data_IF_163733530532
#
_entry.id   IF_163733530532
#
_cell.length_a   1.000
_cell.length_b   1.000
_cell.length_c   1.000
_cell.angle_alpha   90.00
_cell.angle_beta   90.00
_cell.angle_gamma   90.00
#
_symmetry.space_group_name_H-M   'P 1'
#
loop_
_entity.id
_entity.type
_entity.pdbx_description
1 polymer ?
#
# COMPACT_ATOMS: atom_id res chain seq x y z
N UNK A 1 14.85 26.42 22.96
CA UNK A 1 15.45 25.99 21.47
C UNK A 1 14.37 24.95 21.06
N UNK A 2 14.10 25.08 19.72
CA UNK A 2 13.19 23.99 19.00
C UNK A 2 14.55 23.56 18.94
N UNK A 3 14.07 21.79 18.85
CA UNK A 3 14.90 20.92 18.27
C UNK A 3 13.92 20.07 17.14
N UNK A 4 14.38 20.75 15.99
CA UNK A 4 13.82 20.14 14.82
C UNK A 4 14.16 18.83 14.86
N UNK A 5 13.42 17.41 14.39
CA UNK A 5 13.88 15.80 14.15
C UNK A 5 13.41 15.71 13.01
N UNK A 6 14.58 15.18 12.73
CA UNK A 6 14.69 14.34 11.31
C UNK A 6 13.70 13.54 11.00
N UNK A 7 13.38 13.03 9.33
CA UNK A 7 12.29 12.58 9.04
C UNK A 7 12.50 11.24 9.35
N UNK A 8 13.63 10.54 9.29
CA UNK A 8 14.00 9.18 10.28
C UNK A 8 14.00 9.24 11.97
N UNK A 9 14.49 10.43 12.28
CA UNK A 9 14.04 10.44 14.16
C UNK A 9 12.64 10.55 14.55
N UNK A 10 11.67 10.74 13.16
CA UNK A 10 10.98 10.53 13.70
C UNK A 10 9.75 9.25 13.60
N UNK A 11 9.86 8.95 12.41
CA UNK A 11 10.20 7.59 12.23
C UNK A 11 10.81 6.55 13.36
N UNK A 12 11.86 6.96 13.77
CA UNK A 12 12.12 6.00 15.05
C UNK A 12 11.13 6.53 16.47
N UNK A 13 10.50 7.22 17.10
CA UNK A 13 9.55 7.73 17.46
C UNK A 13 8.37 6.99 17.33
N UNK A 14 7.85 7.44 15.94
CA UNK A 14 7.08 6.70 15.72
C UNK A 14 6.70 5.29 16.13
N UNK A 15 7.81 4.88 15.80
CA UNK A 15 7.84 2.66 15.87
C UNK A 15 8.43 2.49 17.67
N UNK A 16 8.87 3.78 18.05
CA UNK A 16 8.90 3.70 19.60
C UNK A 16 7.93 3.74 20.45
N UNK A 17 6.87 4.47 20.19
CA UNK A 17 5.57 4.61 20.64
C UNK A 17 4.24 3.59 20.21
N UNK A 18 4.63 3.40 19.02
CA UNK A 18 3.93 1.44 18.52
C UNK A 18 4.36 0.35 19.68
N UNK A 19 5.50 0.32 20.00
CA UNK A 19 6.30 -0.43 20.44
C UNK A 19 5.67 -0.41 22.23
N UNK A 20 5.83 0.85 22.71
CA UNK A 20 5.32 1.12 23.81
C UNK A 20 3.77 0.88 24.22
N UNK A 21 2.82 1.41 23.19
CA UNK A 21 1.50 1.07 23.27
C UNK A 21 1.09 -0.88 22.49
N UNK A 22 1.92 -1.22 21.88
CA UNK A 22 1.64 -2.33 21.73
C UNK A 22 2.16 -3.94 22.25
N UNK A 23 2.96 -3.22 23.05
CA UNK A 23 3.98 -4.31 23.91
C UNK A 23 4.83 -5.30 23.23
N UNK A 24 4.95 -6.30 23.16
CA UNK A 24 5.69 -7.56 22.85
C UNK A 24 4.79 -8.54 22.09
N UNK A 25 3.06 -8.26 21.78
CA UNK A 25 2.48 -8.82 20.90
C UNK A 25 2.20 -8.56 19.52
N UNK A 26 2.20 -9.62 18.73
CA UNK A 26 2.01 -9.10 17.01
C UNK A 26 0.45 -9.17 16.86
N UNK A 27 0.69 -8.19 15.94
CA UNK A 27 -1.22 -7.36 15.46
C UNK A 27 -1.35 -8.06 13.73
N UNK A 28 -2.31 -8.39 12.99
CA UNK A 28 -2.40 -8.63 12.14
C UNK A 28 -2.42 -6.93 11.31
N UNK A 29 -1.52 -6.83 10.13
CA UNK A 29 -1.36 -5.82 9.20
C UNK A 29 -2.20 -6.04 8.31
N UNK A 30 -3.39 -4.86 8.04
CA UNK A 30 -4.11 -5.00 6.86
C UNK A 30 -3.38 -3.79 5.96
N UNK A 31 -3.16 -4.70 4.86
CA UNK A 31 -2.78 -3.94 3.24
C UNK A 31 -3.77 -3.94 2.25
N UNK A 32 -3.80 -2.27 2.13
CA UNK A 32 -5.03 -2.20 0.99
C UNK A 32 -4.52 -0.85 0.44
N UNK A 33 -4.72 -0.44 -0.69
CA UNK A 33 -4.12 0.58 -1.71
C UNK A 33 -5.03 2.16 -0.85
N UNK A 34 -3.77 2.82 -0.65
CA UNK A 34 -4.38 4.70 -0.15
C UNK A 34 -4.32 5.21 -1.43
N UNK A 35 -3.06 5.65 -1.97
CA UNK A 35 -2.50 6.32 -3.32
C UNK A 35 -3.24 5.77 -5.00
N UNK A 36 -3.23 4.77 -4.77
CA UNK A 36 -3.24 3.54 -5.96
C UNK A 36 -4.37 2.79 -5.70
N UNK A 37 -4.34 1.54 -6.60
CA UNK A 37 -5.26 0.59 -6.06
C UNK A 37 -6.40 0.56 -8.03
N UNK A 38 -7.61 0.13 -7.76
CA UNK A 38 -8.56 -0.12 -8.82
C UNK A 38 -9.11 1.44 -9.24
N UNK A 39 -9.77 1.79 -8.01
CA UNK A 39 -9.96 3.22 -7.85
C UNK A 39 -8.98 4.39 -8.84
N UNK A 40 -7.88 4.32 -8.64
CA UNK A 40 -6.82 4.91 -9.41
C UNK A 40 -6.78 4.80 -10.71
N UNK A 41 -6.99 3.61 -11.09
CA UNK A 41 -6.89 3.46 -13.34
C UNK A 41 -8.41 3.86 -13.59
N UNK A 42 -9.38 3.59 -12.89
CA UNK A 42 -10.77 3.73 -13.16
C UNK A 42 -10.85 5.29 -13.23
N UNK A 43 -11.02 6.40 -12.21
CA UNK A 43 -10.60 7.38 -12.23
C UNK A 43 -9.73 7.93 -12.77
N UNK A 44 -8.31 7.97 -13.17
CA UNK A 44 -7.81 8.73 -14.26
C UNK A 44 -8.36 8.03 -15.37
N UNK A 45 -8.41 7.21 -16.12
CA UNK A 45 -9.38 6.83 -17.52
C UNK A 45 -10.65 7.46 -17.69
N UNK A 46 -11.48 7.77 -16.92
CA UNK A 46 -12.11 8.44 -16.93
C UNK A 46 -12.27 10.33 -16.93
N UNK A 47 -11.57 10.52 -15.95
CA UNK A 47 -11.45 11.83 -16.17
C UNK A 47 -10.31 12.20 -15.57
N UNK A 48 -9.16 12.01 -14.38
CA UNK A 48 -8.35 12.35 -14.20
C UNK A 48 -7.17 12.95 -14.86
N UNK A 49 -6.94 12.09 -15.95
CA UNK A 49 -6.15 12.26 -17.39
C UNK A 49 -6.41 13.57 -18.03
N UNK A 50 -7.90 13.96 -18.37
CA UNK A 50 -8.14 15.57 -18.51
C UNK A 50 -8.01 16.92 -17.68
N UNK A 51 -7.80 16.40 -16.51
CA UNK A 51 -7.97 17.71 -15.59
C UNK A 51 -6.54 18.19 -15.44
N UNK A 52 -6.05 19.51 -15.35
CA UNK A 52 -4.87 20.48 -15.21
C UNK A 52 -4.17 20.05 -13.66
N UNK A 53 -2.84 19.93 -13.55
CA UNK A 53 -1.98 19.34 -12.69
C UNK A 53 -2.67 19.46 -11.62
N UNK A 54 -3.21 20.93 -11.12
CA UNK A 54 -3.13 21.27 -9.60
C UNK A 54 -4.54 20.87 -8.88
N UNK A 55 -5.75 20.95 -10.11
CA UNK A 55 -7.36 20.57 -10.20
C UNK A 55 -7.17 19.04 -10.16
N UNK A 56 -6.44 17.95 -10.68
CA UNK A 56 -6.05 16.60 -10.77
C UNK A 56 -5.73 16.30 -9.54
N UNK A 57 -4.48 16.62 -8.41
CA UNK A 57 -4.44 16.25 -7.48
C UNK A 57 -5.52 16.26 -6.28
N UNK A 58 -6.28 17.74 -6.53
CA UNK A 58 -7.26 17.82 -5.56
C UNK A 58 -8.24 16.81 -5.82
N UNK A 59 -8.99 16.54 -7.03
CA UNK A 59 -9.74 15.48 -7.50
C UNK A 59 -9.32 14.08 -7.04
N UNK A 60 -7.99 14.04 -7.62
CA UNK A 60 -8.02 12.41 -6.70
C UNK A 60 -7.99 12.15 -5.22
N UNK A 61 -7.53 13.07 -4.66
CA UNK A 61 -7.73 12.97 -3.19
C UNK A 61 -9.24 12.31 -3.15
N UNK A 62 -10.01 13.10 -3.31
CA UNK A 62 -11.94 13.04 -3.31
C UNK A 62 -12.42 12.04 -4.07
N UNK A 63 -11.66 11.43 -4.96
CA UNK A 63 -12.40 10.41 -5.65
C UNK A 63 -11.53 9.12 -5.65
N UNK A 64 -10.09 9.01 -5.11
CA UNK A 64 -9.16 7.76 -5.05
C UNK A 64 -8.53 7.80 -3.42
N UNK A 65 -7.88 8.58 -3.01
CA UNK A 65 -7.46 8.67 -1.59
C UNK A 65 -8.21 8.21 -0.61
N UNK A 66 -9.31 9.45 -0.38
CA UNK A 66 -10.18 9.96 0.82
C UNK A 66 -11.20 8.27 0.71
N UNK A 67 -11.84 7.87 -0.14
CA UNK A 67 -12.62 6.29 -0.01
C UNK A 67 -11.46 5.61 -0.19
N UNK A 68 -10.45 5.13 -0.46
CA UNK A 68 -9.61 4.18 -0.43
C UNK A 68 -9.28 3.98 1.05
N UNK A 69 -8.91 5.38 1.67
CA UNK A 69 -8.79 5.55 3.33
C UNK A 69 -10.32 5.29 4.02
N UNK A 70 -11.27 5.45 3.22
CA UNK A 70 -12.75 5.14 4.66
C UNK A 70 -12.91 3.12 4.05
N UNK A 71 -12.64 2.92 3.32
CA UNK A 71 -12.63 1.53 3.23
C UNK A 71 -11.78 0.86 3.77
N UNK A 72 -10.10 1.49 4.00
CA UNK A 72 -9.53 0.48 4.58
C UNK A 72 -9.62 0.66 6.04
N UNK A 73 -10.42 1.49 6.82
CA UNK A 73 -10.62 2.05 8.04
C UNK A 73 -11.54 1.01 8.29
N UNK A 74 -13.15 1.22 7.76
CA UNK A 74 -13.89 0.36 7.79
C UNK A 74 -13.57 -0.62 7.69
N UNK A 75 -12.72 -1.78 7.08
CA UNK A 75 -12.34 -3.29 7.31
C UNK A 75 -11.40 -3.73 8.39
N UNK A 76 -10.60 -1.86 8.54
CA UNK A 76 -9.54 -2.40 9.70
C UNK A 76 -10.72 -2.62 11.29
N UNK A 77 -11.71 -1.75 11.41
CA UNK A 77 -12.83 -1.81 12.41
C UNK A 77 -13.45 -2.79 12.34
N UNK A 78 -13.80 -3.26 11.26
CA UNK A 78 -14.73 -4.99 11.33
C UNK A 78 -13.75 -6.17 12.03
N UNK A 79 -12.80 -6.04 11.55
CA UNK A 79 -11.74 -6.43 12.09
C UNK A 79 -11.46 -6.30 13.63
N UNK A 80 -11.47 -5.68 14.48
CA UNK A 80 -11.12 -5.39 15.26
C UNK A 80 -12.51 -5.62 15.98
N UNK A 81 -13.68 -4.98 15.54
CA UNK A 81 -15.06 -5.69 16.42
C UNK A 81 -14.84 -7.23 16.58
N UNK A 82 -14.65 -8.01 15.41
CA UNK A 82 -14.25 -9.60 15.38
C UNK A 82 -13.15 -9.73 16.43
N UNK A 83 -12.55 -9.06 17.31
CA UNK A 83 -11.38 -9.24 18.28
C UNK A 83 -9.92 -9.35 17.43
N UNK A 84 -9.93 -9.16 16.15
CA UNK A 84 -8.98 -9.44 15.25
C UNK A 84 -7.67 -8.06 15.53
N UNK A 85 -6.69 -8.24 16.44
CA UNK A 85 -6.10 -6.73 16.54
C UNK A 85 -5.21 -6.60 15.06
N UNK A 86 -5.91 -5.28 15.06
CA UNK A 86 -5.39 -4.60 13.51
C UNK A 86 -4.66 -3.47 13.35
N UNK A 87 -2.97 -3.50 12.79
CA UNK A 87 -2.10 -2.29 12.25
C UNK A 87 -2.98 -2.15 10.88
N UNK A 88 -3.27 -0.69 10.66
CA UNK A 88 -3.71 -0.42 9.31
C UNK A 88 -3.49 1.34 9.24
N UNK A 89 -2.48 1.09 7.51
CA UNK A 89 -2.08 2.52 7.37
C UNK A 89 -2.66 3.38 7.40
N UNK A 90 -4.30 3.77 6.87
CA UNK A 90 -5.12 4.58 6.18
C UNK A 90 -5.35 5.56 7.10
N UNK A 91 -5.38 4.83 9.01
CA UNK A 91 -5.51 5.71 9.90
C UNK A 91 -4.20 7.05 10.58
N UNK A 92 -2.90 6.81 9.83
CA UNK A 92 -1.65 7.07 9.39
C UNK A 92 -1.60 8.64 8.79
N UNK A 93 -1.67 9.71 9.92
CA UNK A 93 -1.76 11.30 8.81
C UNK A 93 -0.11 11.61 8.91
N UNK A 94 0.38 11.46 7.55
CA UNK A 94 1.89 11.27 7.42
C UNK A 94 1.89 13.03 7.20
N UNK A 95 0.87 13.88 6.67
CA UNK A 95 0.98 14.81 6.29
C UNK A 95 1.98 16.29 6.96
N UNK A 96 1.87 15.77 8.33
CA UNK A 96 2.75 16.40 9.29
C UNK A 96 4.06 16.08 9.34
N UNK A 97 5.06 15.18 8.81
CA UNK A 97 6.00 14.57 8.74
C UNK A 97 6.43 14.68 6.95
N UNK A 98 7.37 15.48 6.68
CA UNK A 98 7.80 15.64 5.35
C UNK A 98 8.21 14.43 4.65
N UNK A 99 7.68 13.54 4.65
CA UNK A 99 8.21 12.03 4.16
C UNK A 99 7.97 11.90 2.59
N UNK A 100 8.90 11.66 2.08
CA UNK A 100 8.28 11.04 0.49
C UNK A 100 7.77 9.82 0.39
N UNK A 101 7.37 9.20 -0.36
CA UNK A 101 7.33 7.73 -0.22
C UNK A 101 7.95 6.98 -0.17
N UNK A 102 9.62 6.68 -0.30
CA UNK A 102 10.64 6.11 0.08
C UNK A 102 11.01 6.02 1.52
N UNK A 103 10.28 7.27 1.97
CA UNK A 103 10.63 7.05 3.94
C UNK A 103 9.61 6.82 4.07
N UNK A 104 7.83 6.56 3.61
CA UNK A 104 6.79 6.19 4.29
C UNK A 104 6.78 4.73 4.21
N UNK A 105 7.24 4.28 3.06
CA UNK A 105 7.65 2.74 2.62
C UNK A 105 8.57 1.65 3.57
N UNK A 106 9.34 2.72 4.15
CA UNK A 106 10.80 2.03 4.83
C UNK A 106 10.11 2.21 6.29
N UNK A 107 9.04 2.85 6.72
CA UNK A 107 8.88 3.07 8.10
C UNK A 107 7.65 2.01 7.74
N UNK A 108 6.85 1.68 7.19
CA UNK A 108 5.86 0.45 7.35
C UNK A 108 6.26 -0.87 7.70
N UNK A 109 7.88 -0.92 6.42
CA UNK A 109 8.28 -1.77 6.37
C UNK A 109 8.52 -2.46 7.71
N UNK A 110 9.27 -0.95 8.10
CA UNK A 110 9.80 -1.58 9.86
C UNK A 110 8.41 -2.32 10.68
N UNK A 111 7.53 -1.62 10.66
CA UNK A 111 5.93 -1.85 11.43
C UNK A 111 5.60 -3.77 11.35
N UNK A 112 6.39 -3.58 9.92
CA UNK A 112 5.86 -5.60 9.38
C UNK A 112 6.74 -6.04 9.77
N UNK A 113 8.26 -5.91 10.05
CA UNK A 113 9.46 -6.69 10.96
C UNK A 113 8.77 -7.01 12.30
N UNK A 114 8.32 -5.82 12.75
CA UNK A 114 8.49 -5.95 14.09
C UNK A 114 7.37 -6.04 15.05
N UNK A 115 5.79 -5.60 14.36
CA UNK A 115 4.81 -5.81 15.16
C UNK A 115 3.88 -6.84 14.33
N UNK A 116 3.79 -7.35 13.07
CA UNK A 116 2.78 -7.67 12.10
C UNK A 116 3.24 -9.22 12.28
N UNK A 117 2.13 -10.33 12.62
CA UNK A 117 2.12 -11.63 13.11
C UNK A 117 1.92 -12.42 11.44
N UNK A 118 1.02 -11.27 10.79
CA UNK A 118 0.54 -11.95 9.15
C UNK A 118 0.30 -11.02 8.45
N UNK A 119 0.07 -10.60 7.23
CA UNK A 119 -0.29 -9.75 6.44
C UNK A 119 -1.44 -10.08 5.50
N UNK A 120 -2.69 -9.58 5.70
CA UNK A 120 -4.25 -9.36 4.94
C UNK A 120 -4.39 -8.54 4.04
N UNK A 121 -4.46 -8.79 2.84
CA UNK A 121 -4.46 -8.48 1.52
C UNK A 121 -5.97 -8.16 1.31
N UNK A 122 -6.17 -6.60 1.37
CA UNK A 122 -7.83 -6.20 0.76
C UNK A 122 -7.84 -6.48 -0.56
N UNK A 123 -9.13 -6.82 -1.06
CA UNK A 123 -9.30 -7.37 -2.71
C UNK A 123 -8.78 -6.06 -3.77
N UNK A 124 -8.21 -6.15 -4.38
CA UNK A 124 -7.51 -4.99 -5.29
C UNK A 124 -6.05 -4.37 -5.22
N UNK A 125 -5.53 -4.82 -4.22
CA UNK A 125 -4.10 -4.80 -4.42
C UNK A 125 -3.38 -5.00 -4.42
N UNK A 126 -3.28 -5.82 -5.63
CA UNK A 126 -2.59 -6.20 -6.83
C UNK A 126 -2.85 -5.26 -7.60
N UNK A 127 -3.64 -4.22 -8.16
CA UNK A 127 -3.34 -2.59 -8.66
C UNK A 127 -2.62 -1.55 -7.57
N UNK A 128 -2.00 -1.91 -6.50
CA UNK A 128 -1.24 -1.05 -5.64
C UNK A 128 0.47 -1.42 -5.45
N UNK A 129 0.98 -0.26 -5.94
CA UNK A 129 2.46 -0.74 -6.09
C UNK A 129 2.98 -0.66 -4.40
N UNK A 130 2.46 0.04 -3.36
CA UNK A 130 2.50 0.20 -2.14
C UNK A 130 1.80 -1.17 -2.04
N UNK A 131 1.11 -1.86 -1.69
CA UNK A 131 0.54 -3.21 -1.61
C UNK A 131 1.70 -4.65 -1.98
N UNK A 132 1.84 -4.36 -3.58
CA UNK A 132 3.06 -5.22 -4.17
C UNK A 132 4.23 -4.97 -3.14
N UNK A 133 4.53 -4.21 -2.60
CA UNK A 133 5.78 -3.75 -1.95
C UNK A 133 5.49 -4.31 -0.62
N UNK A 134 4.44 -4.16 -0.01
CA UNK A 134 4.30 -4.90 1.56
C UNK A 134 3.73 -6.60 1.41
N UNK A 135 3.88 -6.66 0.36
CA UNK A 135 3.51 -8.33 -0.15
C UNK A 135 5.09 -8.98 -0.55
N UNK A 136 5.82 -8.43 -0.77
CA UNK A 136 7.04 -8.52 -0.95
C UNK A 136 7.95 -8.33 0.08
N UNK A 137 7.34 -7.71 1.07
CA UNK A 137 8.25 -7.45 2.30
C UNK A 137 8.25 -8.57 3.46
N UNK A 138 6.35 -8.82 3.34
CA UNK A 138 6.03 -9.97 4.22
C UNK A 138 6.73 -11.58 3.99
N UNK A 139 6.74 -11.45 2.40
CA UNK A 139 7.86 -12.42 2.17
C UNK A 139 8.96 -12.64 2.99
N UNK A 140 9.62 -11.92 3.01
CA UNK A 140 11.03 -11.34 3.33
C UNK A 140 11.50 -11.92 4.56
N UNK A 141 10.31 -11.48 5.23
CA UNK A 141 10.10 -11.30 7.30
C UNK A 141 9.44 -12.78 7.21
N UNK A 142 9.23 -13.37 6.44
CA UNK A 142 8.11 -15.05 6.81
C UNK A 142 7.08 -14.62 7.14
N UNK A 143 6.23 -13.83 6.98
CA UNK A 143 5.10 -13.27 7.63
C UNK A 143 3.60 -14.21 6.16
N UNK A 144 2.81 -14.66 7.30
CA UNK A 144 1.76 -15.13 6.47
C UNK A 144 1.41 -13.83 5.31
N UNK A 145 0.70 -14.43 4.34
CA UNK A 145 -0.13 -13.84 3.18
C UNK A 145 -0.94 -14.22 3.30
N UNK A 146 -2.01 -13.23 3.39
CA UNK A 146 -3.51 -14.06 3.31
C UNK A 146 -4.53 -13.07 2.71
N UNK A 147 -5.57 -13.61 1.98
CA UNK A 147 -6.63 -12.35 1.39
C UNK A 147 -7.92 -12.15 2.39
N UNK A 148 -8.78 -11.09 2.42
CA UNK A 148 -9.48 -10.59 2.83
C UNK A 148 -10.24 -11.73 3.75
N UNK A 149 -10.33 -12.60 3.45
CA UNK A 149 -11.25 -14.25 3.80
C UNK A 149 -10.38 -15.23 4.56
N UNK A 150 -8.88 -14.83 4.54
CA UNK A 150 -8.11 -15.39 5.64
C UNK A 150 -7.26 -16.73 4.87
N UNK A 151 -7.51 -16.61 3.28
CA UNK A 151 -6.82 -17.83 2.69
C UNK A 151 -5.30 -17.46 2.48
N UNK A 152 -4.50 -18.52 2.46
CA UNK A 152 -3.18 -18.08 2.30
C UNK A 152 -3.25 -17.56 0.60
N UNK A 153 -1.84 -16.67 0.74
CA UNK A 153 -2.24 -15.56 -0.54
C UNK A 153 -0.36 -16.46 -1.31
N UNK A 154 -0.35 -17.56 -1.68
CA UNK A 154 0.93 -17.97 -2.20
C UNK A 154 1.56 -17.17 -3.55
N UNK A 155 2.74 -17.30 -3.66
CA UNK A 155 3.71 -16.80 -4.38
C UNK A 155 2.80 -16.56 -6.01
N UNK A 156 2.39 -17.84 -5.94
CA UNK A 156 1.90 -17.97 -7.73
C UNK A 156 1.08 -17.03 -7.74
N UNK A 157 0.04 -17.21 -6.92
CA UNK A 157 -1.33 -16.75 -6.97
C UNK A 157 -1.12 -15.41 -7.01
N UNK A 158 -0.12 -14.65 -6.41
CA UNK A 158 0.01 -13.41 -5.98
C UNK A 158 0.41 -12.92 -7.50
N UNK A 159 1.03 -13.35 -8.14
CA UNK A 159 1.88 -13.34 -9.34
C UNK A 159 1.05 -12.97 -10.63
N UNK A 160 0.05 -14.46 -10.63
CA UNK A 160 -1.27 -14.39 -11.76
C UNK A 160 -2.02 -13.12 -10.71
N UNK A 161 -2.15 -12.46 -9.92
CA UNK A 161 -2.83 -11.26 -9.80
C UNK A 161 -2.14 -10.13 -10.33
N UNK A 162 -1.55 -10.29 -9.94
CA UNK A 162 -0.41 -9.02 -9.99
C UNK A 162 -0.21 -8.86 -12.11
N UNK A 163 -0.02 -10.03 -12.65
CA UNK A 163 -0.30 -10.12 -14.20
C UNK A 163 -0.94 -9.70 -14.73
N UNK A 164 -2.28 -10.26 -13.90
CA UNK A 164 -3.72 -9.64 -14.25
C UNK A 164 -3.74 -8.11 -14.25
N UNK A 165 -3.55 -7.09 -13.03
CA UNK A 165 -3.44 -5.88 -12.75
C UNK A 165 -2.64 -5.40 -13.71
N UNK A 166 -1.45 -5.63 -14.26
CA UNK A 166 -0.53 -5.00 -15.38
C UNK A 166 -1.04 -5.31 -16.19
N UNK A 167 -1.75 -6.54 -17.00
CA UNK A 167 -2.19 -6.07 -18.56
C UNK A 167 -3.51 -5.30 -18.61
N UNK A 168 -4.05 -5.51 -16.95
CA UNK A 168 -5.44 -4.34 -17.43
C UNK A 168 -4.81 -2.71 -17.50
N UNK A 169 -3.81 -2.10 -16.66
CA UNK A 169 -2.96 -1.29 -16.85
C UNK A 169 -2.39 -0.77 -17.97
N UNK A 170 -1.67 -2.08 -19.22
CA UNK A 170 -1.22 -2.16 -20.22
C UNK A 170 -1.60 -1.37 -21.27
N UNK A 171 -3.53 -2.38 -21.07
CA UNK A 171 -4.42 -1.97 -22.13
C UNK A 171 -4.80 -0.52 -21.85
N UNK A 172 -5.19 0.00 -21.16
CA UNK A 172 -5.43 1.39 -20.31
C UNK A 172 -4.39 2.06 -20.53
N UNK A 173 -3.07 2.18 -20.61
CA UNK A 173 -1.89 3.32 -21.04
C UNK A 173 -1.84 3.27 -21.97
N UNK A 174 -1.64 4.88 -23.10
CA UNK A 174 -1.33 5.20 -24.08
C UNK A 174 0.23 5.60 -24.36
N UNK A 175 1.29 4.85 -24.29
CA UNK A 175 2.85 5.54 -24.11
C UNK A 175 3.43 7.16 -25.37
N UNK A 176 1.79 6.86 -26.03
CA UNK A 176 2.11 8.47 -27.05
C UNK A 176 1.21 9.47 -26.22
N UNK A 177 0.51 9.11 -25.22
CA UNK A 177 -0.32 10.28 -24.66
C UNK A 177 0.59 10.48 -23.16
N UNK A 178 1.29 11.71 -23.13
CA UNK A 178 1.80 12.56 -21.84
C UNK A 178 0.82 12.88 -20.35
N UNK A 179 -0.08 12.46 -20.99
CA UNK A 179 -1.53 12.55 -19.78
C UNK A 179 -1.19 11.42 -19.12
N UNK A 180 -0.96 10.22 -19.54
CA UNK A 180 -0.82 8.58 -18.96
C UNK A 180 0.49 9.09 -18.02
N UNK A 181 1.30 9.86 -17.67
CA UNK A 181 2.75 9.19 -16.60
C UNK A 181 2.06 8.82 -15.30
N UNK A 182 0.92 8.95 -14.79
CA UNK A 182 0.53 8.35 -13.88
C UNK A 182 0.16 7.02 -13.97
N UNK A 183 -0.61 6.56 -14.94
CA UNK A 183 -0.13 4.78 -15.70
C UNK A 183 1.13 4.46 -15.93
N UNK A 184 2.33 4.82 -16.89
CA UNK A 184 3.32 4.68 -16.65
C UNK A 184 4.15 4.17 -15.30
N UNK A 185 4.45 4.85 -14.49
CA UNK A 185 4.98 5.03 -12.69
C UNK A 185 4.11 3.93 -12.51
N UNK A 186 2.82 3.71 -12.39
CA UNK A 186 1.81 2.20 -11.58
C UNK A 186 2.34 1.67 -12.05
N UNK A 187 2.73 1.43 -13.27
CA UNK A 187 3.02 0.12 -13.98
C UNK A 187 4.21 -0.51 -13.96
N UNK A 188 5.24 0.49 -14.07
CA UNK A 188 6.70 0.20 -13.81
C UNK A 188 7.11 0.10 -12.22
N UNK A 189 6.32 0.47 -11.17
CA UNK A 189 6.40 0.55 -10.01
C UNK A 189 5.88 -1.29 -9.55
N UNK A 190 4.83 -1.39 -9.81
CA UNK A 190 4.12 -2.71 -9.46
C UNK A 190 4.91 -3.82 -10.49
N UNK A 191 5.45 -3.18 -11.89
CA UNK A 191 6.16 -4.61 -12.43
C UNK A 191 7.50 -4.57 -12.05
N UNK A 192 7.91 -3.88 -11.41
CA UNK A 192 9.66 -4.06 -10.62
C UNK A 192 9.23 -5.02 -9.34
N UNK A 193 8.07 -4.40 -8.74
CA UNK A 193 7.49 -5.56 -7.42
C UNK A 193 7.50 -6.54 -7.80
N UNK A 194 6.24 -7.49 -9.06
CA UNK A 194 6.41 -8.45 -9.75
C UNK A 194 7.36 -9.12 -9.76
N UNK A 195 8.66 -8.71 -10.51
CA UNK A 195 9.76 -8.95 -10.66
C UNK A 195 11.02 -9.88 -9.34
N UNK A 196 10.46 -8.99 -8.83
CA UNK A 196 11.12 -9.15 -7.07
C UNK A 196 10.33 -10.52 -6.68
N UNK A 197 9.33 -10.47 -6.30
CA UNK A 197 8.01 -11.45 -6.08
C UNK A 197 8.65 -13.14 -7.04
N UNK A 198 8.97 -12.62 -8.11
CA UNK A 198 9.37 -14.19 -9.07
C UNK A 198 10.41 -14.92 -8.29
N UNK A 199 11.27 -13.88 -7.94
CA UNK A 199 12.85 -14.03 -7.29
C UNK A 199 12.11 -14.95 -6.49
N UNK A 200 11.48 -14.35 -5.57
CA UNK A 200 10.90 -15.47 -4.46
C UNK A 200 10.47 -16.78 -4.72
N UNK A 201 9.76 -16.98 -5.40
CA UNK A 201 8.68 -17.74 -5.61
C UNK A 201 9.67 -18.89 -6.69
N UNK A 202 11.11 -18.82 -6.70
CA UNK A 202 11.86 -19.52 -7.46
C UNK A 202 13.02 -19.80 -7.06
N UNK A 203 13.18 -19.40 -5.45
CA UNK A 203 14.25 -19.84 -4.58
C UNK A 203 13.62 -20.66 -3.37
#
# INVERSE_FOLDING_TARGET
MNIELTGEQLADVALSTLRAALGSERYQYLSGPITGGRRLLTWHLAEGRLLAAERRRNACRRAVIEPNIADLREEANRQRAAGIRTIEPGSFEADFVHWGQAEFLAFWDRVLERHASRVRFVSGWEFSAGCAFEYRRAAAHGLARVDVDGHELAPAAALDLLATALGRIDEAHDPADPRDEVLARLRDAIAFQTSLIAAIARG
#
